data_IF_269896014858
#
_entry.id   IF_269896014858
#
_cell.length_a   1.000
_cell.length_b   1.000
_cell.length_c   1.000
_cell.angle_alpha   90.00
_cell.angle_beta   90.00
_cell.angle_gamma   90.00
#
_symmetry.space_group_name_H-M   'P 1'
#
loop_
_entity.id
_entity.type
_entity.pdbx_description
1 polymer ?
#
# COMPACT_ATOMS: atom_id res chain seq x y z
N UNK A 1 3.17 5.30 33.57
CA UNK A 1 2.07 3.54 33.13
C UNK A 1 3.73 2.51 33.08
N UNK A 2 3.19 1.52 33.05
CA UNK A 2 4.01 0.23 33.24
C UNK A 2 3.84 -0.32 31.53
N UNK A 3 4.76 -1.06 31.25
CA UNK A 3 4.95 -1.70 30.24
C UNK A 3 4.59 -2.97 30.12
N UNK A 4 2.92 -3.29 30.48
CA UNK A 4 2.14 -4.65 30.22
C UNK A 4 0.89 -5.03 28.79
N UNK A 5 0.64 -5.74 28.79
CA UNK A 5 -0.26 -6.03 27.98
C UNK A 5 -1.39 -5.09 28.32
N UNK A 6 -2.32 -4.94 29.53
CA UNK A 6 -3.10 -3.87 29.76
C UNK A 6 -2.85 -2.38 28.86
N UNK A 7 -1.59 -1.79 29.36
CA UNK A 7 -0.48 -0.29 29.14
C UNK A 7 -0.70 -0.36 27.33
N UNK A 8 -0.72 -1.54 26.71
CA UNK A 8 0.02 -1.39 25.62
C UNK A 8 -1.28 -1.87 24.73
N UNK A 9 -2.43 -2.32 24.79
CA UNK A 9 -3.78 -2.55 24.38
C UNK A 9 -4.42 -1.20 24.13
N UNK A 10 -4.07 -0.23 25.67
CA UNK A 10 -4.51 0.96 25.48
C UNK A 10 -4.05 2.05 24.23
N UNK A 11 -2.87 1.79 23.91
CA UNK A 11 -1.96 2.34 23.42
C UNK A 11 -2.37 2.00 21.95
N UNK A 12 -2.36 0.85 21.80
CA UNK A 12 -2.78 0.08 20.18
C UNK A 12 -4.40 0.99 19.80
N UNK A 13 -5.28 0.80 21.05
CA UNK A 13 -6.55 1.53 20.21
C UNK A 13 -6.40 3.37 20.26
N UNK A 14 -5.96 3.59 21.25
CA UNK A 14 -5.66 5.44 21.15
C UNK A 14 -4.98 5.56 19.55
N UNK A 15 -4.20 4.58 19.04
CA UNK A 15 -3.30 4.86 17.82
C UNK A 15 -4.59 3.88 16.44
N UNK A 16 -4.61 3.33 17.10
CA UNK A 16 -6.14 3.19 16.17
C UNK A 16 -7.03 4.02 15.49
N UNK A 17 -7.40 4.60 16.48
CA UNK A 17 -8.90 5.70 16.47
C UNK A 17 -7.98 6.77 16.28
N UNK A 18 -7.01 7.43 16.41
CA UNK A 18 -6.29 8.55 16.21
C UNK A 18 -6.23 8.02 14.45
N UNK A 19 -5.85 7.16 13.84
CA UNK A 19 -4.88 6.74 12.13
C UNK A 19 -6.93 7.61 11.72
N UNK A 20 -8.16 6.35 12.42
CA UNK A 20 -9.03 6.59 11.84
C UNK A 20 -9.61 8.16 11.57
N UNK A 21 -8.91 8.99 12.42
CA UNK A 21 -9.73 10.56 12.50
C UNK A 21 -8.57 11.37 11.44
N UNK A 22 -7.50 10.75 11.52
CA UNK A 22 -6.97 11.69 10.52
C UNK A 22 -6.67 11.01 8.95
N UNK A 23 -7.57 10.33 9.04
CA UNK A 23 -7.63 9.50 7.51
C UNK A 23 -9.07 10.73 7.68
N UNK A 24 -9.65 11.22 7.75
CA UNK A 24 -11.68 11.89 7.97
C UNK A 24 -10.92 13.47 7.46
N UNK A 25 -9.85 13.75 8.66
CA UNK A 25 -9.42 15.25 8.56
C UNK A 25 -8.43 15.53 7.04
N UNK A 26 -7.61 14.82 6.55
CA UNK A 26 -7.20 14.14 5.26
C UNK A 26 -7.60 13.89 3.98
N UNK A 27 -9.15 14.16 4.51
CA UNK A 27 -10.59 13.75 3.34
C UNK A 27 -9.79 12.55 2.32
N UNK A 28 -9.24 11.09 3.26
CA UNK A 28 -8.62 10.15 2.70
C UNK A 28 -9.77 8.93 3.41
N UNK A 29 -10.17 7.75 2.62
CA UNK A 29 -10.34 7.03 3.29
C UNK A 29 -9.55 6.12 4.17
N UNK A 30 -9.36 6.20 5.36
CA UNK A 30 -8.50 5.14 6.22
C UNK A 30 -8.61 3.56 6.26
N UNK A 31 -10.02 3.24 5.74
CA UNK A 31 -9.99 1.64 5.35
C UNK A 31 -10.03 0.89 4.51
N UNK A 32 -9.68 1.87 3.07
CA UNK A 32 -8.89 1.03 2.03
C UNK A 32 -7.25 1.02 1.71
N UNK A 33 -7.18 0.31 0.71
CA UNK A 33 -5.78 -0.14 0.43
C UNK A 33 -5.49 -0.57 -1.12
N UNK A 34 -6.21 0.35 -2.20
CA UNK A 34 -5.76 -0.08 -3.58
C UNK A 34 -4.53 -0.58 -4.22
N UNK A 35 -3.26 0.65 -3.19
CA UNK A 35 -1.89 0.79 -3.79
C UNK A 35 -1.48 -1.03 -3.60
N UNK A 36 -1.91 -1.63 -2.72
CA UNK A 36 -1.59 -3.20 -2.60
C UNK A 36 -1.53 -4.13 -3.16
N UNK A 37 -3.23 -4.11 -4.05
CA UNK A 37 -3.75 -4.99 -5.06
C UNK A 37 -3.11 -4.53 -6.19
N UNK A 38 -2.67 -3.20 -6.63
CA UNK A 38 -2.24 -2.55 -7.79
C UNK A 38 -0.43 -3.59 -7.66
N UNK A 39 -0.01 -2.86 -6.66
CA UNK A 39 1.22 -4.01 -6.82
C UNK A 39 1.51 -5.53 -6.97
N UNK A 40 0.19 -6.05 -6.51
CA UNK A 40 -0.22 -7.71 -6.96
C UNK A 40 -0.25 -7.97 -8.14
N UNK A 41 -0.59 -6.91 -8.57
CA UNK A 41 -0.89 -7.40 -9.92
C UNK A 41 -0.17 -6.90 -11.26
N UNK A 42 0.70 -6.16 -10.56
CA UNK A 42 2.23 -6.07 -11.22
C UNK A 42 3.12 -7.38 -11.05
N UNK A 43 3.32 -7.61 -10.43
CA UNK A 43 4.27 -8.54 -9.37
C UNK A 43 3.21 -9.73 -10.62
N UNK A 44 1.97 -10.48 -10.32
CA UNK A 44 1.60 -11.54 -10.98
C UNK A 44 2.04 -11.54 -12.50
N UNK A 45 1.62 -10.07 -13.53
CA UNK A 45 2.09 -10.47 -15.06
C UNK A 45 3.65 -10.15 -14.61
N UNK A 46 4.34 -9.74 -14.07
CA UNK A 46 6.14 -9.48 -14.81
C UNK A 46 6.10 -11.41 -14.13
N UNK A 47 5.53 -12.25 -13.03
CA UNK A 47 6.10 -13.48 -12.85
C UNK A 47 5.30 -14.39 -13.82
N UNK A 48 4.84 -13.79 -14.84
CA UNK A 48 3.84 -14.78 -16.04
C UNK A 48 2.71 -15.37 -15.89
N UNK A 49 1.87 -14.64 -14.70
CA UNK A 49 0.59 -15.39 -14.51
C UNK A 49 -0.10 -15.22 -15.75
N UNK A 50 -1.29 -16.14 -16.37
CA UNK A 50 -2.42 -15.56 -17.15
C UNK A 50 -3.24 -14.68 -16.51
N UNK A 51 -3.66 -13.99 -17.71
CA UNK A 51 -4.39 -13.21 -17.49
C UNK A 51 -4.02 -12.02 -16.66
N UNK A 52 -2.74 -11.74 -16.61
CA UNK A 52 -2.03 -10.25 -16.24
C UNK A 52 -1.62 -9.45 -17.00
N UNK A 53 -1.30 -10.38 -18.61
CA UNK A 53 -0.70 -9.76 -19.54
C UNK A 53 -0.11 -8.49 -19.81
N UNK A 54 -1.81 -7.67 -20.25
CA UNK A 54 -1.33 -6.45 -19.61
C UNK A 54 -0.75 -5.76 -18.99
N UNK A 55 -0.51 -6.00 -17.51
CA UNK A 55 0.05 -5.59 -16.19
C UNK A 55 1.38 -5.93 -16.48
N UNK A 56 1.88 -6.87 -17.19
CA UNK A 56 3.45 -7.41 -17.71
C UNK A 56 3.70 -6.71 -18.38
N UNK A 57 2.96 -6.10 -19.67
CA UNK A 57 3.23 -5.20 -20.97
C UNK A 57 3.40 -3.62 -20.51
N UNK A 58 2.52 -3.50 -19.31
CA UNK A 58 2.98 -1.67 -18.81
C UNK A 58 4.17 -1.58 -18.11
N UNK A 59 4.20 -2.96 -17.09
CA UNK A 59 5.76 -2.68 -16.31
C UNK A 59 6.86 -2.90 -17.50
N UNK A 60 6.51 -3.60 -18.40
CA UNK A 60 7.88 -3.55 -19.11
C UNK A 60 8.05 -2.33 -20.24
N UNK A 61 7.23 -1.56 -20.04
CA UNK A 61 6.88 -0.18 -20.62
C UNK A 61 7.71 0.82 -19.93
N UNK A 62 7.61 0.80 -18.89
CA UNK A 62 8.19 1.46 -17.47
C UNK A 62 9.64 1.26 -17.41
N UNK A 63 10.02 -0.21 -17.40
CA UNK A 63 11.64 -0.76 -17.40
C UNK A 63 12.32 -0.19 -18.75
N UNK A 64 12.19 0.00 -19.66
CA UNK A 64 12.35 0.17 -20.90
C UNK A 64 12.21 2.15 -21.33
N UNK A 65 11.42 2.76 -20.31
CA UNK A 65 11.53 4.21 -20.00
C UNK A 65 12.57 4.55 -19.01
N UNK A 66 12.68 3.38 -18.39
CA UNK A 66 13.96 3.98 -17.40
C UNK A 66 15.37 4.78 -17.93
N UNK A 67 15.61 4.77 -19.01
CA UNK A 67 17.01 5.59 -19.44
C UNK A 67 17.24 7.30 -18.91
N UNK A 68 15.92 7.81 -18.39
CA UNK A 68 16.08 9.24 -18.13
C UNK A 68 15.11 9.64 -17.23
N UNK A 69 15.35 9.63 -15.77
CA UNK A 69 14.30 10.30 -14.85
C UNK A 69 15.56 10.34 -13.69
N UNK A 70 17.05 10.83 -13.27
CA UNK A 70 17.36 11.51 -12.05
C UNK A 70 16.71 12.31 -11.42
N UNK A 71 16.71 12.33 -10.67
CA UNK A 71 16.22 13.48 -9.55
C UNK A 71 16.52 12.86 -7.91
#
# INVERSE_FOLDING_TARGET
>A
PQTNAFTIGQLFFLLEVQTVFAGGLYGINPMDQPGVEASKQYIYGMLGRSGFEDKAREAKKWRDRGGRYTI
#
